data_IF_312112350490
#
_entry.id   IF_312112350490
#
_cell.length_a   1.000
_cell.length_b   1.000
_cell.length_c   1.000
_cell.angle_alpha   90.00
_cell.angle_beta   90.00
_cell.angle_gamma   90.00
#
_symmetry.space_group_name_H-M   'P 1'
#
loop_
_entity.id
_entity.type
_entity.pdbx_description
1 polymer ?
#
# COMPACT_ATOMS: atom_id res chain seq x y z
N UNK A 1 -22.27 8.60 10.41
CA UNK A 1 -21.25 8.40 10.35
C UNK A 1 -20.14 7.50 10.02
N UNK A 2 -19.43 7.33 8.56
CA UNK A 2 -19.25 5.99 8.46
C UNK A 2 -17.54 6.32 8.89
N UNK A 3 -16.86 5.23 9.41
CA UNK A 3 -15.59 5.37 10.26
C UNK A 3 -14.89 4.16 9.05
N UNK A 4 -13.70 5.11 8.62
CA UNK A 4 -12.85 4.62 7.96
C UNK A 4 -11.93 3.62 8.87
N UNK A 5 -11.74 2.14 8.29
CA UNK A 5 -11.43 1.18 9.51
C UNK A 5 -9.96 0.69 9.18
N UNK A 6 -8.85 0.76 10.09
CA UNK A 6 -7.65 0.23 9.68
C UNK A 6 -7.56 -0.61 10.46
N UNK A 7 -7.42 -2.24 10.57
CA UNK A 7 -6.64 -2.74 11.83
C UNK A 7 -5.23 -4.22 11.12
N UNK A 8 -4.91 -3.74 11.82
CA UNK A 8 -3.56 -4.87 11.25
C UNK A 8 -3.44 -6.19 12.18
N UNK A 9 -3.61 -7.40 12.25
CA UNK A 9 -3.23 -8.26 12.76
C UNK A 9 -2.14 -9.37 12.25
N UNK A 10 -1.13 -9.76 13.58
CA UNK A 10 0.08 -10.82 12.31
C UNK A 10 -0.57 -12.43 13.39
N UNK A 11 -0.09 -13.02 12.27
CA UNK A 11 -0.23 -14.40 12.86
C UNK A 11 0.68 -15.16 12.21
N UNK A 12 1.26 -16.23 13.04
CA UNK A 12 2.24 -17.21 13.09
C UNK A 12 1.41 -17.95 11.83
N UNK A 13 2.75 -18.42 11.26
CA UNK A 13 2.13 -19.25 9.68
C UNK A 13 2.13 -21.09 9.88
N UNK A 14 2.66 -21.31 11.36
CA UNK A 14 2.35 -22.51 11.50
C UNK A 14 2.77 -23.46 10.17
N UNK A 15 3.88 -23.17 9.53
CA UNK A 15 4.50 -23.83 8.22
C UNK A 15 3.58 -24.17 7.22
N UNK A 16 2.31 -23.58 7.37
CA UNK A 16 1.36 -22.99 5.72
C UNK A 16 1.93 -22.19 4.98
N UNK A 17 1.92 -22.60 3.60
CA UNK A 17 2.24 -21.89 2.44
C UNK A 17 1.70 -20.29 2.18
N UNK A 18 2.08 -19.52 2.09
CA UNK A 18 1.42 -17.99 1.85
C UNK A 18 0.31 -18.19 0.59
N UNK A 19 0.90 -19.21 -0.48
CA UNK A 19 -0.42 -19.15 -1.25
C UNK A 19 -1.52 -19.92 -0.78
N UNK A 20 -1.47 -20.70 0.34
CA UNK A 20 -2.84 -20.86 0.82
C UNK A 20 -3.69 -20.37 1.78
N UNK A 21 -2.48 -19.51 2.75
CA UNK A 21 -3.29 -18.45 3.69
C UNK A 21 -4.17 -17.57 2.43
N UNK A 22 -3.37 -17.32 1.35
CA UNK A 22 -3.91 -16.27 0.26
C UNK A 22 -5.37 -16.91 -0.68
N UNK A 23 -5.33 -18.24 -0.66
CA UNK A 23 -6.49 -19.15 -0.93
C UNK A 23 -7.57 -19.12 -0.13
N UNK A 24 -7.28 -19.10 0.73
CA UNK A 24 -8.02 -19.45 2.27
C UNK A 24 -8.63 -17.66 2.45
N UNK A 25 -8.82 -16.71 2.43
CA UNK A 25 -8.67 -15.41 2.62
C UNK A 25 -9.30 -15.14 1.42
N UNK A 26 -9.10 -15.65 0.25
CA UNK A 26 -10.38 -15.49 -1.11
C UNK A 26 -11.23 -16.11 -1.00
N UNK A 27 -10.82 -17.74 -0.43
CA UNK A 27 -12.46 -18.34 -0.11
C UNK A 27 -13.30 -17.68 0.78
N UNK A 28 -12.75 -16.98 2.01
CA UNK A 28 -13.85 -16.34 2.98
C UNK A 28 -14.68 -15.16 2.72
N UNK A 29 -13.73 -14.41 1.89
CA UNK A 29 -14.17 -13.75 1.34
C UNK A 29 -15.40 -13.74 -0.05
N UNK A 30 -15.12 -14.84 -1.00
CA UNK A 30 -15.60 -15.33 -2.40
C UNK A 30 -17.25 -16.28 -1.38
N UNK A 31 -16.98 -17.01 -0.49
CA UNK A 31 -17.45 -17.73 -0.59
C UNK A 31 -18.21 -18.04 0.97
N UNK A 32 -17.81 -17.26 1.76
CA UNK A 32 -18.61 -17.13 3.38
C UNK A 32 -19.13 -15.88 3.13
N UNK A 33 -18.94 -14.84 2.66
CA UNK A 33 -19.00 -13.25 2.83
C UNK A 33 -20.00 -13.34 1.52
N UNK A 34 -19.79 -14.05 0.52
CA UNK A 34 -20.47 -13.51 -0.88
C UNK A 34 -20.19 -12.34 -1.50
N UNK A 35 -18.97 -11.69 -1.28
CA UNK A 35 -18.28 -10.58 -1.65
C UNK A 35 -17.85 -11.07 -3.10
N UNK A 36 -17.65 -9.94 -4.40
CA UNK A 36 -17.14 -9.82 -5.44
C UNK A 36 -15.55 -9.77 -5.23
N UNK A 37 -14.56 -9.56 -5.63
CA UNK A 37 -13.59 -9.47 -5.40
C UNK A 37 -12.35 -9.27 -6.21
N UNK A 38 -11.28 -8.48 -6.03
CA UNK A 38 -10.51 -8.51 -7.08
C UNK A 38 -8.94 -8.41 -6.39
N UNK A 39 -8.11 -9.39 -6.77
CA UNK A 39 -7.02 -9.71 -5.75
C UNK A 39 -5.57 -9.27 -7.31
N UNK A 40 -4.68 -8.01 -6.32
CA UNK A 40 -3.40 -7.46 -7.21
C UNK A 40 -2.49 -7.92 -6.20
N UNK A 41 -1.51 -8.49 -6.90
CA UNK A 41 -0.51 -9.25 -6.41
C UNK A 41 0.76 -8.08 -6.66
N UNK A 42 0.97 -7.28 -5.15
CA UNK A 42 1.98 -6.36 -5.32
C UNK A 42 3.74 -6.25 -5.05
N UNK A 43 3.70 -8.05 -4.64
CA UNK A 43 5.22 -8.51 -4.62
C UNK A 43 4.85 -9.69 -4.56
N UNK A 44 6.65 -9.90 -4.64
CA UNK A 44 6.43 -12.15 -3.89
C UNK A 44 6.06 -11.87 -2.87
N UNK A 45 5.93 -11.08 -1.43
CA UNK A 45 5.68 -11.14 -0.19
C UNK A 45 4.29 -10.78 0.48
N UNK A 46 3.75 -9.41 -0.77
CA UNK A 46 2.50 -8.86 -0.51
C UNK A 46 1.88 -8.96 -1.49
N UNK A 47 0.33 -8.74 -1.39
CA UNK A 47 -0.95 -9.22 -1.83
C UNK A 47 -1.90 -8.26 -0.78
N UNK A 48 -2.50 -7.69 -2.30
CA UNK A 48 -4.06 -6.84 -1.58
C UNK A 48 -5.29 -7.52 -2.46
N UNK A 49 -6.21 -7.47 -2.16
CA UNK A 49 -7.72 -7.93 -2.37
C UNK A 49 -8.63 -7.26 -2.32
N UNK A 50 -9.03 -6.44 -3.03
CA UNK A 50 -10.15 -5.62 -3.06
C UNK A 50 -11.30 -6.14 -3.21
N UNK A 51 -12.48 -5.76 -2.49
CA UNK A 51 -13.61 -6.75 -2.15
C UNK A 51 -14.67 -5.48 -2.30
N UNK A 52 -16.14 -5.77 -2.56
CA UNK A 52 -17.20 -4.97 -2.47
C UNK A 52 -18.46 -6.23 -2.38
N UNK A 53 -19.37 -5.76 -1.29
CA UNK A 53 -20.41 -6.37 -1.56
C UNK A 53 -21.40 -5.90 -2.46
N UNK A 54 -22.10 -6.38 -3.03
CA UNK A 54 -22.65 -6.61 -4.42
C UNK A 54 -24.48 -6.12 -3.53
N UNK A 55 -24.57 -6.23 -2.22
CA UNK A 55 -25.63 -5.49 -2.04
C UNK A 55 -26.00 -3.83 -1.34
N UNK A 56 -24.24 -3.55 -1.47
CA UNK A 56 -23.84 -1.93 -0.87
C UNK A 56 -23.92 -1.31 -2.08
N UNK A 57 -23.59 0.13 -2.25
CA UNK A 57 -23.52 1.17 -3.09
C UNK A 57 -21.50 1.08 -3.06
N UNK A 58 -21.20 0.52 -4.33
CA UNK A 58 -20.03 0.79 -4.80
C UNK A 58 -18.91 2.20 -4.14
N UNK A 59 -19.35 2.96 -4.38
CA UNK A 59 -18.96 4.09 -4.19
C UNK A 59 -18.60 4.10 -2.46
N UNK A 60 -18.99 3.82 -1.51
CA UNK A 60 -18.95 3.36 -0.42
C UNK A 60 -17.60 2.38 -0.46
N UNK A 61 -17.07 1.75 -0.56
CA UNK A 61 -16.61 0.89 -0.88
C UNK A 61 -15.29 0.37 -1.58
N UNK A 62 -14.94 1.52 -1.92
CA UNK A 62 -13.62 1.80 -2.81
C UNK A 62 -12.50 1.37 -1.91
N UNK A 63 -12.48 1.82 -1.23
CA UNK A 63 -11.23 1.08 0.14
C UNK A 63 -11.22 -0.34 0.54
N UNK A 64 -12.70 -0.48 0.45
CA UNK A 64 -13.06 -1.79 0.79
C UNK A 64 -11.69 -3.28 0.18
N UNK A 65 -10.93 -3.33 0.94
CA UNK A 65 -9.34 -4.27 0.53
C UNK A 65 -8.83 -5.09 2.00
N UNK A 66 -8.16 -6.12 1.56
CA UNK A 66 -7.84 -7.12 2.67
C UNK A 66 -6.30 -6.64 2.16
N UNK A 67 -5.40 -6.67 3.08
CA UNK A 67 -4.39 -6.76 2.57
C UNK A 67 -2.91 -8.25 3.46
N UNK A 68 -2.46 -9.21 2.59
CA UNK A 68 -1.38 -9.55 2.99
C UNK A 68 0.13 -9.54 3.07
N UNK A 69 0.48 -9.04 3.98
CA UNK A 69 2.12 -9.32 4.05
C UNK A 69 2.62 -10.23 4.46
N UNK A 70 4.03 -11.27 3.78
CA UNK A 70 4.33 -12.13 4.12
C UNK A 70 5.70 -11.38 4.82
N UNK A 71 5.85 -11.33 6.09
CA UNK A 71 7.18 -10.52 6.52
C UNK A 71 8.39 -11.90 6.60
N UNK A 72 7.89 -13.20 6.95
CA UNK A 72 9.13 -14.07 6.63
C UNK A 72 8.07 -15.47 6.56
N UNK A 73 9.09 -16.70 6.58
CA UNK A 73 8.54 -18.19 6.85
C UNK A 73 7.50 -18.19 7.59
N UNK A 74 7.38 -17.60 9.23
CA UNK A 74 6.88 -17.60 10.39
C UNK A 74 6.08 -16.99 10.66
N UNK A 75 5.86 -15.68 10.20
CA UNK A 75 4.96 -14.38 10.39
C UNK A 75 4.31 -13.89 9.27
N UNK A 76 3.10 -13.71 8.96
CA UNK A 76 2.32 -12.70 8.26
C UNK A 76 1.37 -11.80 9.05
N UNK A 77 1.28 -10.95 7.79
CA UNK A 77 0.25 -9.56 8.66
C UNK A 77 -0.50 -9.36 7.70
N UNK A 78 -2.20 -9.56 8.02
CA UNK A 78 -3.18 -9.18 7.35
C UNK A 78 -3.86 -8.02 7.91
N UNK A 79 -4.17 -6.76 7.36
CA UNK A 79 -4.60 -5.44 6.88
C UNK A 79 -6.23 -5.59 6.72
N UNK A 80 -6.81 -5.32 7.56
CA UNK A 80 -8.89 -5.06 6.90
C UNK A 80 -8.32 -3.69 7.10
N UNK A 81 -8.90 -2.71 5.57
CA UNK A 81 -9.29 -1.66 5.20
C UNK A 81 -10.09 -1.65 4.71
N UNK A 82 -11.45 -0.21 4.80
CA UNK A 82 -12.57 -0.03 4.46
C UNK A 82 -13.85 0.89 4.75
N UNK A 83 -14.72 0.75 4.78
CA UNK A 83 -15.80 1.26 5.56
C UNK A 83 -16.60 0.48 6.01
N UNK A 84 -16.36 -0.34 6.88
CA UNK A 84 -16.68 -1.41 8.07
C UNK A 84 -17.66 -1.36 9.35
N UNK A 85 -18.72 -1.93 9.58
CA UNK A 85 -19.25 -1.87 10.74
C UNK A 85 -18.27 -2.60 11.99
N UNK A 86 -17.90 -2.67 13.06
CA UNK A 86 -17.58 -3.27 13.97
C UNK A 86 -17.82 -5.04 13.95
N UNK A 87 -19.14 -5.07 13.07
CA UNK A 87 -19.69 -6.64 13.36
C UNK A 87 -19.11 -7.40 11.84
N UNK A 88 -19.28 -6.30 10.56
CA UNK A 88 -18.59 -6.87 9.46
C UNK A 88 -17.03 -7.42 9.92
N UNK A 89 -16.30 -6.08 11.14
CA UNK A 89 -14.70 -6.51 10.95
C UNK A 89 -14.90 -8.19 11.93
N UNK A 90 -15.43 -8.05 13.36
CA UNK A 90 -15.54 -9.25 14.20
C UNK A 90 -15.82 -10.30 13.29
N UNK A 91 -16.69 -10.18 12.11
CA UNK A 91 -17.22 -11.43 11.76
C UNK A 91 -15.80 -12.16 11.07
N UNK A 92 -15.20 -10.93 9.61
CA UNK A 92 -14.09 -11.17 9.00
C UNK A 92 -12.87 -11.63 9.69
N UNK A 93 -12.42 -11.27 11.16
CA UNK A 93 -11.83 -11.89 12.16
C UNK A 93 -11.79 -13.07 12.84
N UNK A 94 -13.06 -13.48 13.02
CA UNK A 94 -13.96 -14.58 13.77
C UNK A 94 -13.41 -15.73 12.47
N UNK A 95 -13.76 -15.44 11.08
CA UNK A 95 -13.59 -16.35 10.06
C UNK A 95 -12.20 -16.65 9.07
N UNK A 96 -11.04 -15.94 9.69
CA UNK A 96 -9.99 -15.81 8.98
C UNK A 96 -8.86 -16.52 10.41
N UNK A 97 -9.37 -16.16 11.69
CA UNK A 97 -8.80 -17.15 12.66
C UNK A 97 -9.35 -18.21 12.68
N UNK A 98 -10.93 -18.72 12.41
CA UNK A 98 -10.87 -20.52 12.54
C UNK A 98 -10.68 -20.98 11.53
N UNK A 99 -10.45 -20.52 9.90
CA UNK A 99 -10.00 -20.92 8.46
C UNK A 99 -8.91 -20.89 8.59
N UNK A 100 -8.32 -20.02 8.95
CA UNK A 100 -6.30 -20.48 8.91
C UNK A 100 -6.03 -21.43 10.02
N UNK A 101 -6.75 -21.53 10.81
CA UNK A 101 -5.99 -22.22 12.29
C UNK A 101 -5.05 -21.36 12.65
N UNK A 102 -4.99 -19.92 12.66
CA UNK A 102 -3.46 -19.38 13.09
C UNK A 102 -3.92 -19.05 14.26
N UNK A 103 -2.82 -18.69 15.40
CA UNK A 103 -3.16 -17.50 16.56
C UNK A 103 -2.69 -16.44 16.14
N UNK A 104 -2.89 -15.68 16.52
CA UNK A 104 -2.95 -14.22 16.36
C UNK A 104 -1.37 -13.79 17.41
N UNK A 105 -0.38 -12.90 17.03
CA UNK A 105 0.49 -12.97 17.77
C UNK A 105 0.29 -11.45 18.24
N UNK A 106 -0.58 -10.58 17.74
CA UNK A 106 -0.42 -8.89 18.01
C UNK A 106 -1.40 -8.39 16.89
N UNK A 107 -2.47 -7.34 17.99
CA UNK A 107 -3.49 -6.66 17.50
C UNK A 107 -2.92 -5.36 16.97
N UNK A 108 -3.02 -4.09 16.47
CA UNK A 108 -2.65 -3.08 15.97
C UNK A 108 -4.47 -2.39 15.97
N UNK A 109 -4.30 -1.49 16.28
CA UNK A 109 -5.34 -1.20 16.08
C UNK A 109 -5.12 0.91 15.72
N UNK A 110 -5.48 1.24 14.89
CA UNK A 110 -5.91 2.95 14.07
C UNK A 110 -6.67 3.24 13.75
N UNK A 111 -7.76 3.52 14.58
CA UNK A 111 -9.05 4.49 13.92
C UNK A 111 -8.61 5.94 13.44
N UNK A 112 -8.58 5.40 12.23
CA UNK A 112 -8.74 7.00 11.14
C UNK A 112 -9.72 7.58 11.24
N UNK A 113 -10.12 8.88 12.00
CA UNK A 113 -11.51 9.42 11.75
C UNK A 113 -11.41 10.02 10.11
N UNK A 114 -11.74 9.60 9.24
CA UNK A 114 -12.07 10.05 8.05
C UNK A 114 -13.21 10.93 7.90
N UNK A 115 -13.13 12.49 8.08
CA UNK A 115 -14.05 13.24 8.13
C UNK A 115 -13.93 13.70 6.75
N UNK A 116 -15.18 13.10 5.90
CA UNK A 116 -15.26 13.33 4.53
C UNK A 116 -15.40 14.81 4.60
N UNK A 117 -14.39 15.47 4.01
CA UNK A 117 -14.65 16.80 3.35
C UNK A 117 -14.77 16.93 2.41
N UNK A 118 -16.18 16.74 1.68
CA UNK A 118 -16.02 16.88 -0.10
C UNK A 118 -15.01 17.85 -0.37
N UNK A 119 -13.94 17.31 -0.96
CA UNK A 119 -13.26 18.04 -2.33
C UNK A 119 -14.23 18.94 -3.36
N UNK A 120 -14.71 20.44 -2.89
CA UNK A 120 -15.54 21.11 -3.63
C UNK A 120 -13.98 21.44 -4.41
N UNK A 121 -13.90 21.23 -5.82
CA UNK A 121 -12.97 21.50 -6.71
C UNK A 121 -13.05 23.33 -6.94
N UNK A 122 -11.82 23.69 -6.27
CA UNK A 122 -11.90 24.95 -6.21
C UNK A 122 -10.69 25.19 -7.03
N UNK A 123 -10.32 25.45 -7.66
CA UNK A 123 -8.79 25.32 -9.10
C UNK A 123 -8.17 26.62 -8.12
N UNK A 124 -7.01 26.01 -7.54
CA UNK A 124 -5.84 26.99 -7.32
C UNK A 124 -4.89 26.39 -7.57
N UNK A 125 -4.06 26.73 -8.35
CA UNK A 125 -2.49 26.62 -9.06
C UNK A 125 -1.58 25.96 -8.19
N UNK A 126 -1.05 24.92 -9.22
CA UNK A 126 0.84 24.63 -8.99
C UNK A 126 1.69 25.08 -8.66
N UNK A 127 1.94 24.93 -6.99
CA UNK A 127 3.36 25.16 -6.21
C UNK A 127 4.09 24.21 -6.03
N UNK A 128 4.89 23.73 -7.35
CA UNK A 128 5.57 23.12 -6.76
C UNK A 128 6.60 23.14 -8.03
N UNK A 129 7.17 23.79 -9.02
CA UNK A 129 7.72 24.34 -9.63
C UNK A 129 8.86 25.11 -9.69
N UNK A 130 10.27 25.21 -9.17
CA UNK A 130 10.95 26.01 -9.03
C UNK A 130 11.81 26.01 -7.45
N UNK A 131 12.82 24.90 -7.25
CA UNK A 131 13.66 25.40 -6.30
C UNK A 131 14.58 24.60 -6.73
N UNK A 132 15.58 24.46 -7.92
CA UNK A 132 16.76 23.98 -8.18
C UNK A 132 17.39 24.51 -9.55
N UNK A 133 17.66 25.45 -9.32
CA UNK A 133 18.70 26.28 -9.99
C UNK A 133 19.37 27.58 -8.87
N UNK A 134 20.03 27.51 -7.87
CA UNK A 134 20.66 28.51 -7.09
C UNK A 134 21.56 28.22 -6.36
N UNK A 135 22.14 27.30 -7.11
CA UNK A 135 23.90 27.51 -6.74
C UNK A 135 24.34 26.75 -7.75
N UNK A 136 25.51 27.23 -8.68
CA UNK A 136 26.50 27.08 -9.21
C UNK A 136 26.91 29.30 -10.02
N UNK A 137 27.61 29.57 -9.28
CA UNK A 137 28.62 30.94 -9.47
C UNK A 137 29.33 31.20 -8.95
N UNK A 138 31.07 30.48 -9.46
CA UNK A 138 32.15 31.32 -8.84
C UNK A 138 32.66 30.54 -8.29
N UNK A 139 33.67 29.52 -8.98
CA UNK A 139 34.91 29.54 -8.98
C UNK A 139 35.73 29.69 -10.19
N UNK A 140 36.43 31.01 -10.92
CA UNK A 140 37.08 31.35 -12.09
C UNK A 140 38.45 30.24 -11.57
N UNK A 141 38.23 28.77 -12.25
CA UNK A 141 40.01 28.49 -11.61
C UNK A 141 40.99 28.78 -13.33
N UNK A 142 41.56 29.85 -13.29
CA UNK A 142 42.48 30.41 -14.44
C UNK A 142 43.45 29.07 -14.79
N UNK A 143 43.10 28.42 -16.16
CA UNK A 143 44.20 27.40 -16.26
C UNK A 143 44.79 28.07 -17.44
N UNK A 144 46.09 28.63 -16.90
CA UNK A 144 46.98 29.06 -18.16
C UNK A 144 47.47 27.62 -19.15
N UNK A 145 47.45 27.89 -20.25
CA UNK A 145 47.44 27.07 -21.59
C UNK A 145 49.04 27.47 -21.60
N UNK A 146 49.89 26.61 -21.55
CA UNK A 146 51.69 26.43 -21.92
C UNK A 146 51.11 26.45 -23.80
N UNK A 147 51.65 27.55 -24.01
CA UNK A 147 52.39 27.77 -25.71
C UNK A 147 53.54 26.88 -26.02
N UNK A 148 53.91 25.71 -26.45
CA UNK A 148 54.90 24.92 -26.67
C UNK A 148 54.65 24.94 -28.74
N UNK A 149 55.61 25.04 -29.40
CA UNK A 149 55.97 24.75 -30.72
C UNK A 149 54.86 24.34 -31.76
N UNK A 150 55.00 24.67 -32.63
CA UNK A 150 56.23 24.68 -34.05
C UNK A 150 56.47 25.37 -35.11
N UNK A 151 57.67 25.71 -35.32
CA UNK A 151 57.79 26.98 -36.68
C UNK A 151 57.67 26.05 -37.96
N UNK A 152 57.40 26.86 -39.23
CA UNK A 152 57.53 26.88 -40.11
C UNK A 152 58.38 25.33 -40.66
N UNK A 153 57.68 24.67 -41.47
CA UNK A 153 58.22 24.73 -42.99
C UNK A 153 56.90 24.01 -43.92
N UNK A 154 56.91 24.38 -45.21
CA UNK A 154 56.59 23.42 -46.35
C UNK A 154 56.77 24.52 -47.48
N UNK A 155 57.82 24.15 -48.63
CA UNK A 155 58.16 24.08 -49.91
C UNK A 155 57.69 25.50 -50.71
#
# INVERSE_FOLDING_TARGET
MFLMYERTRSFDMKGQKYSDIQKKVENILQKSLMYSIKTTRLGKTLLRINYTDNKLDESLQRENRVTILQESDKIIYIQLAGQLTDDQVSKLWNLLEKDLKLSSIREENDLMSVENKRIQQSETVNTYHNELNDVLKHEESTVEVPKDHDSLQNT
#
